data_IF_429195090761
#
_entry.id   IF_429195090761
#
_cell.length_a   1.000
_cell.length_b   1.000
_cell.length_c   1.000
_cell.angle_alpha   90.00
_cell.angle_beta   90.00
_cell.angle_gamma   90.00
#
_symmetry.space_group_name_H-M   'P 1'
#
loop_
_entity.id
_entity.type
_entity.pdbx_description
1 polymer ?
#
# COMPACT_ATOMS: atom_id res chain seq x y z
N UNK A 1 -19.47 -6.41 -0.73
CA UNK A 1 -19.12 -7.38 -0.06
C UNK A 1 -17.65 -6.58 0.92
N UNK A 2 -16.39 -5.67 0.45
CA UNK A 2 -15.82 -5.30 1.51
C UNK A 2 -16.06 -4.07 2.26
N UNK A 3 -16.90 -3.06 1.19
CA UNK A 3 -17.43 -1.99 1.81
C UNK A 3 -18.49 -2.44 3.09
N UNK A 4 -19.00 -3.26 2.89
CA UNK A 4 -20.17 -3.88 3.80
C UNK A 4 -18.81 -4.23 5.08
N UNK A 5 -17.93 -5.20 4.92
CA UNK A 5 -17.18 -5.52 6.10
C UNK A 5 -16.35 -4.39 6.85
N UNK A 6 -15.66 -3.83 6.04
CA UNK A 6 -14.70 -2.55 6.26
C UNK A 6 -15.79 -1.41 7.04
N UNK A 7 -16.62 -0.73 6.82
CA UNK A 7 -17.25 0.04 7.59
C UNK A 7 -18.21 -0.78 8.92
N UNK A 8 -17.94 -1.25 9.25
CA UNK A 8 -18.25 -1.82 10.14
C UNK A 8 -17.22 -2.36 11.48
N UNK A 9 -16.06 -1.88 10.84
CA UNK A 9 -14.55 -1.91 11.95
C UNK A 9 -14.54 -0.30 12.52
N UNK A 10 -14.40 -0.44 13.93
CA UNK A 10 -14.50 0.27 15.03
C UNK A 10 -14.40 2.06 14.61
N UNK A 11 -12.94 2.09 13.89
CA UNK A 11 -12.19 3.26 13.85
C UNK A 11 -12.17 3.98 12.55
N UNK A 12 -13.25 3.01 11.40
CA UNK A 12 -13.42 3.54 9.91
C UNK A 12 -14.15 4.54 9.81
N UNK A 13 -14.36 5.65 9.55
CA UNK A 13 -15.05 6.73 9.59
C UNK A 13 -15.16 7.08 8.52
N UNK A 14 -14.78 7.11 7.31
CA UNK A 14 -15.34 6.75 5.80
C UNK A 14 -14.51 6.17 5.09
N UNK A 15 -15.20 5.60 3.53
CA UNK A 15 -14.80 4.47 2.66
C UNK A 15 -14.83 5.69 1.10
N UNK A 16 -13.89 6.19 0.72
CA UNK A 16 -14.07 6.36 -0.70
C UNK A 16 -13.40 5.15 -1.38
N UNK A 17 -14.30 4.70 -2.75
CA UNK A 17 -14.01 3.36 -3.24
C UNK A 17 -13.75 4.29 -4.82
N UNK A 18 -12.20 4.34 -5.33
CA UNK A 18 -11.59 4.25 -6.26
C UNK A 18 -12.15 3.93 -7.46
N UNK A 19 -13.07 4.02 -9.10
CA UNK A 19 -13.46 3.91 -9.48
C UNK A 19 -12.54 3.86 -10.37
N UNK A 20 -11.84 3.18 -10.91
CA UNK A 20 -11.06 3.03 -12.21
C UNK A 20 -11.89 2.36 -13.75
N UNK A 21 -12.78 1.81 -13.70
CA UNK A 21 -12.82 1.30 -15.05
C UNK A 21 -14.46 1.05 -14.84
N UNK A 22 -15.23 1.20 -15.70
CA UNK A 22 -16.76 0.67 -16.13
C UNK A 22 -18.09 1.36 -15.58
N UNK A 23 -19.50 0.87 -15.49
CA UNK A 23 -20.25 1.72 -15.02
C UNK A 23 -20.01 1.84 -13.62
N UNK A 24 -19.67 2.74 -12.36
CA UNK A 24 -19.96 2.63 -11.15
C UNK A 24 -20.99 2.40 -10.59
N UNK A 25 -21.03 1.49 -9.59
CA UNK A 25 -22.49 0.89 -8.96
C UNK A 25 -23.14 2.49 -8.47
N UNK A 26 -24.33 2.29 -8.16
CA UNK A 26 -24.81 3.09 -7.72
C UNK A 26 -24.81 2.84 -6.15
N UNK A 27 -24.78 4.33 -5.18
CA UNK A 27 -24.50 4.87 -3.95
C UNK A 27 -25.40 3.35 -2.75
N UNK A 28 -26.46 3.05 -3.30
CA UNK A 28 -27.99 2.42 -2.89
C UNK A 28 -27.33 0.79 -2.89
N UNK A 29 -26.25 0.45 -3.81
CA UNK A 29 -26.15 -0.77 -4.09
C UNK A 29 -25.06 -1.05 -2.69
N UNK A 30 -24.38 -0.22 -2.13
CA UNK A 30 -23.02 -0.27 -1.05
C UNK A 30 -24.02 -0.23 0.18
N UNK A 31 -24.14 -1.47 0.92
CA UNK A 31 -24.16 -1.77 2.41
C UNK A 31 -23.11 -1.40 2.87
N UNK A 32 -23.59 -0.03 3.75
CA UNK A 32 -22.77 0.24 4.66
C UNK A 32 -22.91 1.16 5.90
N UNK A 33 -22.25 1.06 7.02
CA UNK A 33 -22.25 1.60 8.13
C UNK A 33 -21.89 3.33 8.41
N UNK A 34 -21.33 3.62 7.63
CA UNK A 34 -20.48 4.75 7.57
C UNK A 34 -20.29 5.55 6.19
N UNK A 35 -20.15 6.83 6.10
CA UNK A 35 -20.43 7.51 4.78
C UNK A 35 -18.98 6.93 3.61
N UNK A 36 -20.04 6.70 2.43
CA UNK A 36 -19.47 5.75 1.27
C UNK A 36 -19.12 7.26 -0.21
N UNK A 37 -18.50 7.54 -0.44
CA UNK A 37 -18.47 8.06 -2.00
C UNK A 37 -17.67 7.06 -2.54
N UNK A 38 -18.08 6.78 -4.00
CA UNK A 38 -17.36 7.01 -5.54
C UNK A 38 -17.09 7.81 -5.77
N UNK A 39 -15.29 7.97 -6.04
CA UNK A 39 -14.49 8.83 -6.52
C UNK A 39 -14.08 7.95 -8.56
N UNK A 40 -15.11 8.51 -9.30
CA UNK A 40 -14.97 8.16 -10.45
C UNK A 40 -14.01 8.52 -11.01
N UNK A 41 -12.64 7.97 -11.56
CA UNK A 41 -11.55 8.45 -12.46
C UNK A 41 -11.65 8.41 -14.04
N UNK A 42 -10.89 9.39 -14.51
CA UNK A 42 -10.68 9.57 -16.60
C UNK A 42 -10.90 8.15 -16.68
N UNK A 43 -9.63 7.80 -16.00
CA UNK A 43 -8.16 6.84 -16.92
C UNK A 43 -8.38 6.10 -16.05
N UNK A 44 -8.10 4.58 -16.21
CA UNK A 44 -7.95 3.59 -15.29
C UNK A 44 -6.01 3.53 -14.80
N UNK A 45 -6.07 3.78 -13.92
CA UNK A 45 -4.14 3.88 -13.83
C UNK A 45 -4.32 3.34 -11.99
N UNK A 46 -3.54 3.12 -11.67
CA UNK A 46 -3.23 2.71 -10.52
C UNK A 46 -2.43 4.00 -9.66
N UNK A 47 -1.78 5.03 -9.84
CA UNK A 47 -1.68 6.15 -9.57
C UNK A 47 -2.95 6.53 -8.52
N UNK A 48 -4.36 6.61 -9.26
CA UNK A 48 -4.96 7.08 -8.72
C UNK A 48 -5.51 7.14 -7.14
N UNK A 49 -5.51 6.06 -6.55
CA UNK A 49 -5.64 5.46 -5.32
C UNK A 49 -4.96 6.82 -4.52
N UNK A 50 -3.80 7.15 -4.98
CA UNK A 50 -3.31 8.38 -4.40
C UNK A 50 -3.19 9.49 -4.56
N UNK A 51 -4.21 9.96 -5.35
CA UNK A 51 -4.74 11.35 -6.01
C UNK A 51 -5.05 12.08 -4.57
N UNK A 52 -4.67 13.45 -4.71
CA UNK A 52 -4.76 14.59 -3.46
C UNK A 52 -6.22 14.76 -3.40
N UNK A 53 -7.25 14.16 -2.35
CA UNK A 53 -8.62 14.70 -2.41
C UNK A 53 -8.47 15.70 -1.00
N UNK A 54 -9.30 16.90 -1.40
CA UNK A 54 -9.47 17.73 -0.54
C UNK A 54 -10.53 17.44 0.40
N UNK A 55 -11.68 15.93 -0.04
CA UNK A 55 -12.69 15.96 0.81
C UNK A 55 -12.13 14.82 1.79
N UNK A 56 -10.83 14.15 1.93
CA UNK A 56 -10.66 13.21 3.11
C UNK A 56 -10.23 14.06 4.21
N UNK A 57 -10.87 14.46 5.29
CA UNK A 57 -10.48 14.63 6.74
C UNK A 57 -9.29 14.41 7.36
N UNK A 58 -9.35 12.49 7.50
CA UNK A 58 -9.09 11.64 8.29
C UNK A 58 -7.39 12.62 7.85
N UNK A 59 -6.41 12.36 8.75
CA UNK A 59 -5.10 12.16 8.56
C UNK A 59 -4.43 10.07 8.72
N UNK A 60 -5.13 9.82 9.01
CA UNK A 60 -4.95 8.17 8.54
C UNK A 60 -5.63 7.59 7.41
N UNK A 61 -5.49 7.30 6.55
CA UNK A 61 -5.65 6.68 5.41
C UNK A 61 -5.33 4.91 5.32
N UNK A 62 -5.77 4.26 5.71
CA UNK A 62 -6.06 2.61 5.35
C UNK A 62 -5.90 2.73 3.82
N UNK A 63 -4.74 2.44 2.91
CA UNK A 63 -4.65 2.22 1.30
C UNK A 63 -5.10 0.28 1.34
N UNK A 64 -6.26 0.11 0.70
CA UNK A 64 -6.67 -1.27 0.48
C UNK A 64 -7.06 -2.19 -0.84
N UNK A 65 -6.38 -3.09 -1.50
CA UNK A 65 -7.05 -3.48 -2.58
C UNK A 65 -7.96 -4.44 -2.36
N UNK A 66 -8.86 -4.44 -3.90
CA UNK A 66 -10.43 -4.84 -3.62
C UNK A 66 -10.12 -5.84 -3.69
N UNK A 67 -9.34 -6.84 -3.64
CA UNK A 67 -9.45 -8.74 -3.52
C UNK A 67 -8.61 -8.97 -2.34
N UNK A 68 -8.53 -7.96 -0.63
CA UNK A 68 -7.94 -8.50 0.20
C UNK A 68 -9.12 -8.40 1.52
N UNK A 69 -9.36 -9.12 2.32
CA UNK A 69 -9.89 -9.32 3.19
C UNK A 69 -8.96 -9.32 4.30
N UNK A 70 -9.39 -8.65 5.43
CA UNK A 70 -8.54 -8.77 7.04
C UNK A 70 -9.64 -8.73 7.95
N UNK A 71 -9.61 -9.25 9.12
CA UNK A 71 -10.47 -9.05 10.51
C UNK A 71 -10.40 -7.38 10.79
N UNK A 72 -11.46 -7.09 11.33
CA UNK A 72 -11.38 -5.76 12.12
C UNK A 72 -10.29 -5.10 12.80
N UNK A 73 -9.99 -6.65 13.71
CA UNK A 73 -9.08 -6.97 14.71
C UNK A 73 -7.84 -6.02 14.16
N UNK A 74 -7.77 -6.83 12.71
CA UNK A 74 -6.00 -6.59 12.31
C UNK A 74 -5.79 -5.38 11.58
N UNK A 75 -7.15 -4.37 10.99
CA UNK A 75 -7.08 -2.93 11.06
C UNK A 75 -7.38 -2.55 12.13
N UNK A 76 -7.49 -2.53 13.60
CA UNK A 76 -7.18 -1.53 14.89
C UNK A 76 -6.19 -1.78 15.18
N UNK A 77 -5.19 -3.10 15.13
CA UNK A 77 -4.16 -3.14 15.61
C UNK A 77 -3.27 -2.09 14.33
N UNK A 78 -2.94 -2.46 13.18
CA UNK A 78 -2.50 -1.86 12.04
C UNK A 78 -2.78 -0.03 12.37
N UNK A 79 -3.75 0.19 12.44
CA UNK A 79 -4.15 1.91 12.75
C UNK A 79 -3.53 2.05 14.52
N UNK A 80 -4.11 1.39 15.35
CA UNK A 80 -2.40 1.53 16.47
C UNK A 80 -1.47 1.60 16.33
N UNK A 81 -0.94 0.91 15.80
CA UNK A 81 0.41 0.88 15.46
C UNK A 81 1.28 2.57 14.25
N UNK A 82 0.21 2.60 13.64
CA UNK A 82 0.28 3.75 12.79
C UNK A 82 -0.13 5.34 13.39
N UNK A 83 -0.85 5.15 14.87
CA UNK A 83 -0.59 6.49 15.96
C UNK A 83 0.46 6.75 16.34
N UNK A 84 1.37 5.50 16.12
CA UNK A 84 2.43 5.55 17.84
C UNK A 84 3.78 6.25 16.31
N UNK A 85 3.35 5.86 14.84
CA UNK A 85 4.69 6.37 13.69
C UNK A 85 3.80 6.63 12.49
N UNK A 86 3.02 8.05 12.92
CA UNK A 86 2.21 8.37 11.73
C UNK A 86 2.75 9.18 10.40
N UNK A 87 3.93 8.83 10.80
CA UNK A 87 5.12 9.73 9.57
C UNK A 87 5.51 8.05 8.99
N UNK A 88 5.22 6.87 8.97
CA UNK A 88 5.22 5.56 8.47
C UNK A 88 4.34 4.87 7.47
N UNK A 89 4.87 4.24 6.33
CA UNK A 89 4.01 3.16 6.07
C UNK A 89 3.47 2.34 6.96
N UNK A 90 2.76 1.97 7.14
CA UNK A 90 2.79 1.13 8.55
C UNK A 90 1.20 0.05 7.88
N UNK A 91 1.47 -1.41 7.82
CA UNK A 91 1.09 -2.42 7.35
C UNK A 91 1.64 -3.66 6.87
N UNK A 92 0.97 -4.83 6.27
CA UNK A 92 0.58 -6.20 6.58
C UNK A 92 1.70 -7.06 5.36
N UNK A 93 1.80 -6.32 4.62
CA UNK A 93 3.12 -7.34 3.53
C UNK A 93 4.58 -6.73 2.83
N UNK A 94 5.48 -6.96 4.04
CA UNK A 94 6.65 -6.81 4.23
C UNK A 94 7.55 -7.42 2.68
N UNK A 95 8.15 -6.41 2.10
CA UNK A 95 8.76 -7.07 1.04
C UNK A 95 10.50 -6.43 1.73
N UNK A 96 11.74 -7.16 1.19
CA UNK A 96 13.19 -7.10 1.26
C UNK A 96 13.52 -6.28 -0.08
N UNK A 97 14.49 -5.43 -0.31
CA UNK A 97 14.98 -5.22 -1.57
C UNK A 97 16.64 -5.12 -1.00
N UNK A 98 17.64 -5.45 -1.54
CA UNK A 98 18.93 -5.62 -1.60
C UNK A 98 19.65 -4.27 -1.95
N UNK A 99 20.47 -3.81 -1.62
CA UNK A 99 21.41 -2.83 -2.36
C UNK A 99 21.75 -3.15 -3.90
N UNK A 100 22.71 -4.38 -3.48
CA UNK A 100 23.06 -5.65 -4.36
C UNK A 100 22.68 -5.85 -5.22
N UNK A 101 21.45 -6.22 -5.27
CA UNK A 101 20.20 -7.26 -6.03
C UNK A 101 18.82 -6.28 -5.66
N UNK A 102 18.60 -5.38 -7.20
CA UNK A 102 17.18 -4.77 -7.20
C UNK A 102 16.49 -5.89 -8.10
N UNK A 103 16.17 -6.49 -7.25
CA UNK A 103 15.27 -7.76 -7.36
C UNK A 103 14.14 -8.00 -6.68
N UNK A 104 12.79 -7.95 -7.34
CA UNK A 104 11.59 -7.88 -6.30
C UNK A 104 11.27 -9.28 -5.99
N UNK A 105 11.49 -9.82 -4.85
CA UNK A 105 10.99 -11.18 -4.36
C UNK A 105 9.27 -11.39 -2.71
N UNK A 106 9.07 -11.92 -2.89
CA UNK A 106 8.14 -11.79 -2.07
C UNK A 106 8.40 -11.88 -0.29
N UNK A 107 7.18 -12.28 0.39
CA UNK A 107 7.56 -12.16 1.94
C UNK A 107 8.22 -13.34 1.98
N UNK A 108 8.39 -14.78 1.88
CA UNK A 108 9.52 -15.96 1.92
C UNK A 108 10.62 -15.30 1.90
N UNK A 109 11.22 -14.37 1.03
CA UNK A 109 12.27 -13.62 0.91
C UNK A 109 12.76 -12.81 1.98
N UNK A 110 12.18 -12.18 2.48
CA UNK A 110 12.40 -11.05 3.29
C UNK A 110 12.30 -11.82 4.97
N UNK A 111 11.63 -12.99 5.16
CA UNK A 111 11.85 -13.47 6.19
C UNK A 111 13.01 -14.44 5.90
N UNK A 112 13.15 -14.95 5.29
CA UNK A 112 14.41 -15.80 4.70
C UNK A 112 15.36 -15.06 5.56
N UNK A 113 15.44 -13.71 4.77
CA UNK A 113 16.52 -13.01 5.59
C UNK A 113 16.66 -12.02 7.12
N UNK A 114 15.58 -12.32 7.29
CA UNK A 114 15.04 -11.78 8.75
C UNK A 114 15.33 -10.18 8.34
N UNK A 115 15.00 -9.56 7.61
CA UNK A 115 14.14 -8.08 7.82
C UNK A 115 13.09 -7.86 6.84
N UNK A 116 13.37 -6.39 6.72
CA UNK A 116 12.32 -5.60 5.59
C UNK A 116 12.86 -4.00 5.01
N UNK A 117 12.38 -3.44 4.43
CA UNK A 117 12.30 -2.29 4.15
C UNK A 117 11.10 -1.89 3.59
N UNK A 118 10.64 -2.30 2.39
CA UNK A 118 9.18 -1.72 2.07
C UNK A 118 8.32 -2.69 2.58
N UNK A 119 6.49 -1.71 2.75
CA UNK A 119 5.26 -2.55 2.76
C UNK A 119 4.49 -2.16 1.79
N UNK A 120 4.18 -3.15 1.11
CA UNK A 120 2.96 -3.05 0.40
C UNK A 120 2.23 -1.96 0.44
N UNK A 121 1.25 -1.13 -0.16
CA UNK A 121 0.22 -0.45 0.06
C UNK A 121 -1.17 -1.36 -0.24
N UNK A 122 -1.52 -2.23 -0.28
CA UNK A 122 -2.65 -3.10 -1.09
C UNK A 122 -3.01 -3.28 0.42
N UNK A 123 -2.42 -3.20 1.70
CA UNK A 123 -3.02 -3.51 3.09
C UNK A 123 -2.01 -2.48 3.79
N UNK A 124 -2.18 -1.22 3.84
CA UNK A 124 -1.05 -0.22 4.45
C UNK A 124 -2.02 1.05 5.19
N UNK A 125 -1.23 1.73 6.18
CA UNK A 125 -2.13 2.69 6.49
C UNK A 125 -0.75 3.82 6.81
N UNK A 126 -1.31 4.79 6.14
CA UNK A 126 -0.23 6.20 5.37
C UNK A 126 -1.58 7.15 6.21
N UNK A 127 -0.48 8.52 6.46
CA UNK A 127 -1.29 9.75 6.32
C UNK A 127 -1.02 10.42 5.45
N UNK A 128 -2.36 10.49 5.21
CA UNK A 128 -2.96 10.99 4.04
C UNK A 128 -2.44 12.13 2.84
N UNK A 129 -1.97 13.48 4.39
CA UNK A 129 -1.18 14.92 3.84
C UNK A 129 0.19 14.58 3.36
N UNK A 130 0.98 13.75 3.66
CA UNK A 130 1.95 13.57 3.63
C UNK A 130 2.55 12.28 2.29
N UNK A 131 1.85 11.36 2.40
CA UNK A 131 1.60 10.33 1.71
C UNK A 131 1.08 10.49 -0.16
N UNK A 132 0.07 11.99 0.04
CA UNK A 132 -0.68 11.66 -1.34
C UNK A 132 0.66 13.16 -2.00
N UNK A 133 0.67 14.16 -1.13
CA UNK A 133 1.39 15.41 -1.32
C UNK A 133 3.24 14.87 -2.15
N UNK A 134 3.60 13.75 -1.37
CA UNK A 134 5.02 13.10 -1.86
C UNK A 134 4.59 12.55 -3.47
N UNK A 135 3.35 11.73 -3.28
CA UNK A 135 3.33 10.81 -4.61
C UNK A 135 2.98 11.82 -5.96
N UNK A 136 2.00 13.21 -5.64
CA UNK A 136 2.00 13.80 -6.59
C UNK A 136 2.95 15.19 -6.80
N UNK A 137 3.92 15.00 -5.97
CA UNK A 137 4.84 15.91 -6.22
C UNK A 137 5.90 16.04 -7.57
N UNK A 138 6.33 17.16 -7.54
CA UNK A 138 7.24 17.05 -9.01
C UNK A 138 7.67 16.31 -9.28
N UNK A 139 8.92 15.82 -8.08
CA UNK A 139 9.61 14.86 -7.97
C UNK A 139 9.16 12.99 -8.13
N UNK A 140 8.35 12.62 -8.06
CA UNK A 140 7.50 12.00 -8.32
C UNK A 140 6.69 11.39 -9.82
N UNK A 141 6.98 12.76 -10.14
CA UNK A 141 5.66 12.38 -11.86
C UNK A 141 6.48 11.77 -13.27
N UNK A 142 8.10 11.55 -12.80
CA UNK A 142 8.31 10.70 -13.82
C UNK A 142 8.31 9.32 -13.09
N UNK A 143 8.59 9.32 -11.87
CA UNK A 143 8.19 7.68 -11.45
C UNK A 143 6.39 7.19 -11.72
N UNK A 144 5.75 8.22 -11.49
CA UNK A 144 3.94 7.94 -11.66
C UNK A 144 3.46 7.87 -12.72
N UNK A 145 4.60 8.55 -14.19
CA UNK A 145 4.87 8.06 -15.39
C UNK A 145 5.21 6.47 -16.30
N UNK A 146 6.33 5.78 -15.26
CA UNK A 146 6.26 4.54 -15.18
C UNK A 146 5.42 3.42 -14.57
N UNK A 147 4.45 4.02 -13.57
CA UNK A 147 3.23 3.59 -12.99
C UNK A 147 2.58 3.28 -13.82
N UNK A 148 2.36 4.41 -14.99
CA UNK A 148 1.47 4.48 -15.80
C UNK A 148 1.49 3.46 -17.32
N UNK A 149 3.04 3.59 -17.37
CA UNK A 149 3.88 2.51 -18.21
C UNK A 149 3.55 1.09 -18.58
N UNK A 150 3.95 0.67 -17.19
CA UNK A 150 3.82 -0.77 -16.71
C UNK A 150 2.78 -1.52 -15.99
N UNK A 151 1.95 -0.36 -15.33
CA UNK A 151 0.46 -0.22 -14.98
C UNK A 151 1.17 -1.66 -13.44
N UNK A 152 1.77 -0.96 -12.99
CA UNK A 152 2.36 -1.44 -11.91
C UNK A 152 3.02 -0.28 -10.70
N UNK A 153 3.58 -1.15 -10.13
CA UNK A 153 4.78 -0.46 -8.98
C UNK A 153 4.39 1.08 -8.40
N UNK A 154 3.40 1.54 -8.29
CA UNK A 154 2.53 2.61 -7.22
C UNK A 154 3.07 2.53 -5.69
N UNK A 155 2.82 1.10 -5.03
CA UNK A 155 3.43 0.52 -3.68
C UNK A 155 4.94 1.08 -3.54
N UNK A 156 5.65 0.37 -4.41
CA UNK A 156 6.82 0.84 -4.56
C UNK A 156 7.67 1.79 -5.06
N UNK A 157 6.85 2.73 -5.80
CA UNK A 157 7.08 4.63 -6.36
C UNK A 157 7.17 5.00 -4.41
N UNK A 158 5.82 4.89 -3.76
CA UNK A 158 5.74 5.61 -2.29
C UNK A 158 6.90 5.13 -1.32
N UNK A 159 7.20 3.59 -1.81
CA UNK A 159 8.05 3.26 -0.59
C UNK A 159 9.44 3.98 -0.70
N UNK A 160 10.03 4.06 -1.88
CA UNK A 160 10.94 4.67 -2.73
C UNK A 160 11.40 6.56 -2.09
N UNK A 161 10.23 7.33 -2.45
CA UNK A 161 9.68 8.30 -1.91
C UNK A 161 9.24 8.79 -0.38
N UNK A 162 9.16 7.84 0.10
CA UNK A 162 9.37 7.86 1.74
C UNK A 162 11.07 7.51 2.57
N UNK A 163 11.22 6.62 1.20
CA UNK A 163 13.08 6.25 1.85
C UNK A 163 14.30 7.49 1.39
N UNK A 164 13.60 7.89 0.64
CA UNK A 164 14.61 9.83 0.11
C UNK A 164 14.11 10.63 0.88
N UNK A 165 13.31 10.69 1.42
CA UNK A 165 12.76 12.02 2.58
C UNK A 165 13.46 11.83 3.69
N UNK A 166 13.84 10.59 4.11
CA UNK A 166 14.40 10.73 5.50
C UNK A 166 14.97 9.48 5.54
N UNK A 167 16.24 9.92 6.71
CA UNK A 167 17.36 8.87 7.29
C UNK A 167 16.65 7.98 7.99
N UNK A 168 15.46 8.21 9.03
CA UNK A 168 14.95 7.53 9.95
C UNK A 168 14.00 6.76 9.25
N UNK A 169 13.65 5.28 10.19
CA UNK A 169 12.67 4.59 10.17
C UNK A 169 11.34 4.86 9.16
N UNK A 170 10.73 4.73 7.96
CA UNK A 170 9.81 5.06 6.90
C UNK A 170 8.96 4.28 6.84
N UNK A 171 8.92 2.72 7.37
CA UNK A 171 7.77 1.78 7.46
C UNK A 171 7.87 0.85 8.92
N UNK A 172 6.80 0.35 9.14
CA UNK A 172 6.29 -0.35 9.82
C UNK A 172 6.31 -1.98 9.08
N UNK A 173 6.07 -3.11 10.23
CA UNK A 173 5.37 -4.08 9.89
C UNK A 173 4.59 -4.54 10.99
N UNK A 174 3.07 -4.94 10.50
CA UNK A 174 2.09 -5.54 11.56
C UNK A 174 1.64 -6.72 10.60
N UNK A 175 2.14 -7.93 11.89
CA UNK A 175 1.59 -9.34 11.33
C UNK A 175 -0.29 -9.42 11.22
N UNK A 176 -0.70 -9.90 10.19
CA UNK A 176 -2.07 -9.83 10.41
C UNK A 176 -2.48 -11.64 10.81
N UNK A 177 -3.34 -12.16 11.96
CA UNK A 177 -3.68 -12.77 12.19
C UNK A 177 -4.49 -14.03 11.27
N UNK A 178 -5.09 -13.57 10.20
CA UNK A 178 -5.58 -13.85 9.04
C UNK A 178 -5.93 -13.09 8.35
N UNK A 179 -5.75 -13.68 6.75
CA UNK A 179 -5.92 -12.50 5.31
C UNK A 179 -6.37 -13.53 4.50
N UNK A 180 -7.62 -13.02 4.04
CA UNK A 180 -7.98 -13.36 2.83
C UNK A 180 -7.48 -12.96 1.17
N UNK A 181 -7.16 -13.07 0.98
CA UNK A 181 -6.79 -12.47 -0.64
C UNK A 181 -7.19 -13.77 -2.08
N UNK A 182 -8.05 -13.12 -2.62
CA UNK A 182 -8.90 -13.69 -3.44
C UNK A 182 -8.04 -13.18 -4.75
N UNK A 183 -6.90 -12.43 -5.04
CA UNK A 183 -6.27 -12.29 -6.02
C UNK A 183 -6.08 -13.03 -7.56
N UNK A 184 -5.82 -14.68 -6.83
CA UNK A 184 -6.09 -15.72 -7.53
C UNK A 184 -6.96 -16.49 -8.13
N UNK A 185 -8.19 -16.00 -7.42
CA UNK A 185 -9.28 -16.11 -8.17
C UNK A 185 -10.50 -15.24 -9.10
N UNK A 186 -9.90 -14.04 -9.05
CA UNK A 186 -9.63 -12.88 -9.78
C UNK A 186 -9.48 -12.67 -11.34
N UNK A 187 -10.28 -12.74 -12.21
CA UNK A 187 -9.66 -13.04 -13.24
C UNK A 187 -9.02 -11.30 -13.70
N UNK A 188 -8.93 -10.29 -13.40
CA UNK A 188 -8.85 -9.18 -13.52
C UNK A 188 -7.07 -8.88 -12.59
N UNK A 189 -6.68 -9.73 -11.58
CA UNK A 189 -5.47 -9.15 -10.17
C UNK A 189 -4.32 -9.28 -11.61
N UNK A 190 -3.40 -8.53 -11.12
CA UNK A 190 -2.11 -7.92 -11.96
C UNK A 190 -1.26 -8.95 -11.41
N UNK A 191 -1.27 -9.59 -10.42
CA UNK A 191 -0.54 -10.67 -9.59
C UNK A 191 -0.75 -12.04 -10.18
N UNK A 192 -1.70 -11.94 -10.84
CA UNK A 192 -1.91 -13.44 -11.54
C UNK A 192 -0.37 -14.70 -11.78
N UNK A 193 -0.46 -13.82 -12.98
CA UNK A 193 0.97 -14.20 -13.72
C UNK A 193 1.96 -13.72 -12.57
N UNK A 194 2.48 -14.54 -11.58
CA UNK A 194 3.62 -13.81 -10.45
C UNK A 194 5.04 -13.67 -11.15
N UNK A 195 5.14 -14.36 -12.14
CA UNK A 195 6.87 -14.59 -12.75
C UNK A 195 6.54 -13.02 -13.72
N UNK A 196 5.44 -12.72 -14.28
CA UNK A 196 5.79 -11.80 -15.12
C UNK A 196 5.80 -10.20 -14.25
N UNK A 197 4.61 -10.40 -13.39
CA UNK A 197 4.46 -9.50 -12.28
C UNK A 197 5.91 -9.06 -11.51
N UNK A 198 6.92 -9.98 -10.92
CA UNK A 198 7.79 -10.00 -10.34
C UNK A 198 9.06 -9.12 -11.07
N UNK A 199 9.03 -9.40 -12.62
CA UNK A 199 10.11 -9.17 -13.61
C UNK A 199 9.61 -7.33 -13.78
N UNK A 200 8.66 -6.98 -13.90
CA UNK A 200 7.93 -6.05 -14.14
C UNK A 200 8.68 -4.97 -12.50
N UNK A 201 8.15 -5.35 -11.41
CA UNK A 201 8.69 -4.85 -10.35
C UNK A 201 9.88 -4.86 -10.65
N UNK A 202 10.89 -5.81 -10.35
CA UNK A 202 12.07 -5.75 -10.87
C UNK A 202 12.75 -4.23 -11.40
N UNK A 203 12.42 -4.43 -12.93
CA UNK A 203 12.66 -3.43 -13.74
C UNK A 203 12.16 -1.34 -12.93
N UNK A 204 11.01 -1.47 -11.83
CA UNK A 204 10.76 -0.25 -11.41
C UNK A 204 11.44 -0.14 -10.16
N UNK A 205 11.85 -1.40 -9.34
CA UNK A 205 13.21 -1.54 -8.24
C UNK A 205 14.57 -0.60 -9.02
N UNK A 206 14.75 -1.21 -10.11
CA UNK A 206 15.87 -0.78 -10.99
C UNK A 206 15.57 1.05 -11.17
N UNK A 207 14.81 1.27 -11.83
CA UNK A 207 14.54 2.61 -12.25
C UNK A 207 14.39 3.58 -11.33
N UNK A 208 13.58 2.93 -10.15
CA UNK A 208 13.10 4.03 -9.28
C UNK A 208 14.77 3.91 -8.31
N UNK A 209 15.60 3.32 -7.98
CA UNK A 209 16.96 3.46 -7.57
C UNK A 209 17.88 4.08 -8.42
N UNK A 210 17.46 4.79 -9.83
CA UNK A 210 18.42 5.32 -10.49
C UNK A 210 17.52 7.06 -10.01
N UNK A 211 16.42 6.67 -9.58
CA UNK A 211 15.88 8.16 -9.57
C UNK A 211 15.88 8.87 -8.56
N UNK A 212 15.83 8.10 -7.48
CA UNK A 212 15.34 8.56 -6.16
C UNK A 212 16.31 8.11 -5.03
N UNK A 213 17.51 7.45 -5.44
CA UNK A 213 18.19 6.61 -4.79
C UNK A 213 18.44 5.24 -4.12
N UNK A 214 18.49 4.28 -4.01
CA UNK A 214 18.50 2.73 -3.09
C UNK A 214 17.89 3.17 -1.75
N UNK A 215 17.03 1.63 -1.66
CA UNK A 215 16.36 1.68 -0.06
C UNK A 215 17.27 0.74 0.79
N UNK A 216 18.13 0.10 0.42
CA UNK A 216 19.24 -0.48 0.98
C UNK A 216 19.75 -0.08 1.78
N UNK A 217 19.97 1.24 2.68
CA UNK A 217 20.32 1.76 3.80
C UNK A 217 19.82 1.55 5.07
N UNK A 218 18.75 1.15 5.05
CA UNK A 218 17.76 0.54 5.86
C UNK A 218 17.08 -1.12 5.55
N UNK A 219 17.65 -2.00 6.16
CA UNK A 219 16.65 -3.08 6.72
C UNK A 219 15.77 -3.00 8.10
N UNK A 220 14.96 -3.41 8.90
CA UNK A 220 14.30 -3.42 9.30
C UNK A 220 14.12 -4.96 10.37
N UNK A 221 14.33 -5.61 11.25
CA UNK A 221 14.27 -6.88 11.33
C UNK A 221 12.52 -7.12 11.94
N UNK A 222 12.26 -7.79 11.85
CA UNK A 222 10.72 -8.76 12.77
C UNK A 222 11.12 -8.66 14.13
N UNK A 223 10.16 -9.35 14.51
CA UNK A 223 9.89 -8.97 16.46
C UNK A 223 10.72 -7.95 16.78
N UNK A 224 10.74 -7.03 16.75
CA UNK A 224 11.53 -6.07 17.12
C UNK A 224 10.30 -4.99 18.10
N UNK A 225 9.25 -5.46 18.41
CA UNK A 225 8.06 -4.56 18.80
C UNK A 225 8.03 -5.29 20.22
N UNK A 226 7.44 -4.53 21.09
CA UNK A 226 7.16 -4.67 22.48
C UNK A 226 5.91 -5.61 22.68
N UNK A 227 4.72 -5.37 21.88
CA UNK A 227 3.49 -6.03 21.94
C UNK A 227 3.37 -7.22 20.90
N UNK A 228 4.59 -7.73 20.23
CA UNK A 228 4.67 -8.97 19.38
C UNK A 228 3.99 -9.10 18.52
N UNK A 229 3.27 -7.65 18.01
CA UNK A 229 2.42 -7.79 16.63
C UNK A 229 3.20 -7.46 15.30
N UNK A 230 4.22 -7.92 15.37
CA UNK A 230 5.17 -8.01 14.10
C UNK A 230 5.90 -9.47 13.69
N UNK A 231 5.15 -10.36 14.67
CA UNK A 231 5.78 -11.74 15.27
C UNK A 231 5.98 -12.38 13.69
#
# INVERSE_FOLDING_TARGET
>A
MYVKHYSRCSSVGEIVVVWNKGAPPELSELDSAVPVRIRVEEKNSLNNRFKIDPLIKNRAVLELDDDIMMSCDNIERGFQVWREHPDRIVGFYPRLVEASVLKYDGEKYARKLKGYNMILTGAAFIDAQLAFERYWSKEAKAGRKLVDKYFNCEDLLLNYLYANASSSRTVEYVRPTLVIDTSKLSGVAISRNTQHHYRIRSKCLLKFSEMYGGLGKQKWEFNGREDRWDF
#
